data_IF_432154975391
#
_entry.id   IF_432154975391
#
_cell.length_a   1.000
_cell.length_b   1.000
_cell.length_c   1.000
_cell.angle_alpha   90.00
_cell.angle_beta   90.00
_cell.angle_gamma   90.00
#
_symmetry.space_group_name_H-M   'P 1'
#
loop_
_entity.id
_entity.type
_entity.pdbx_description
1 polymer ?
#
# COMPACT_ATOMS: atom_id res chain seq x y z
N UNK A 1 -30.70 -7.12 -0.01
CA UNK A 1 -30.81 -6.52 0.40
C UNK A 1 -30.23 -6.64 1.11
N UNK A 2 -29.90 -6.67 0.60
CA UNK A 2 -29.71 -6.54 0.99
C UNK A 2 -29.38 -6.14 1.16
N UNK A 3 -29.05 -5.75 0.64
CA UNK A 3 -28.47 -5.10 0.94
C UNK A 3 -27.86 -4.94 1.02
N UNK A 4 -27.59 -5.25 0.57
CA UNK A 4 -27.12 -4.98 0.58
C UNK A 4 -27.05 -5.07 -0.29
N UNK A 5 -26.32 -4.80 0.31
CA UNK A 5 -26.72 -5.20 -0.08
C UNK A 5 -25.12 -4.45 -0.63
N UNK A 6 -24.96 -4.18 -0.31
CA UNK A 6 -24.19 -3.26 -0.46
C UNK A 6 -22.92 -3.28 -0.73
N UNK A 7 -22.73 -2.63 -1.17
CA UNK A 7 -21.93 -2.07 -2.10
C UNK A 7 -22.06 -2.23 -3.04
N UNK A 8 -23.23 -2.71 -2.95
CA UNK A 8 -23.23 -3.17 -3.03
C UNK A 8 -24.19 -3.04 -3.51
N UNK A 9 -24.75 -2.66 -3.87
CA UNK A 9 -25.31 -2.60 -4.15
C UNK A 9 -26.12 -2.03 -3.71
N UNK A 10 -26.09 -2.13 -3.98
CA UNK A 10 -26.96 -1.55 -3.86
C UNK A 10 -26.81 -1.00 -4.05
N UNK A 11 -27.10 -0.94 -4.07
CA UNK A 11 -26.95 -0.53 -3.97
C UNK A 11 -26.75 -0.11 -4.45
N UNK A 12 -26.29 -0.32 -5.15
CA UNK A 12 -26.28 0.26 -4.84
C UNK A 12 -25.42 1.04 -5.12
N UNK A 13 -25.21 0.86 -4.62
CA UNK A 13 -25.29 1.62 -3.67
C UNK A 13 -24.71 1.86 -3.56
N UNK A 14 -24.28 1.82 -3.47
CA UNK A 14 -24.06 2.00 -3.20
C UNK A 14 -23.42 1.42 -2.81
N UNK A 15 -22.90 1.47 -3.66
CA UNK A 15 -22.18 1.04 -3.09
C UNK A 15 -20.88 0.86 -3.12
N UNK A 16 -21.76 1.96 -3.28
CA UNK A 16 -20.09 1.82 -3.80
C UNK A 16 -18.92 2.29 -2.62
N UNK A 17 -19.45 2.91 -2.00
CA UNK A 17 -18.75 2.95 -0.54
C UNK A 17 -17.36 2.15 -0.32
N UNK A 18 -17.77 1.10 -0.43
CA UNK A 18 -17.10 -0.10 -0.50
C UNK A 18 -15.61 -0.34 -1.40
N UNK A 19 -15.95 0.55 -2.93
CA UNK A 19 -14.95 0.24 -3.55
C UNK A 19 -13.65 1.31 -3.25
N UNK A 20 -13.81 2.06 -1.80
CA UNK A 20 -12.26 2.66 -1.66
C UNK A 20 -11.95 1.99 -0.44
N UNK A 21 -12.27 0.80 0.11
CA UNK A 21 -11.02 0.15 0.80
C UNK A 21 -9.87 0.03 0.64
N UNK A 22 -8.97 -0.09 1.59
CA UNK A 22 -7.51 -0.20 1.73
C UNK A 22 -6.99 -1.72 0.91
N UNK A 23 -5.93 -1.64 0.71
CA UNK A 23 -5.80 -3.13 0.17
C UNK A 23 -5.72 -4.16 1.55
N UNK A 24 -6.29 -5.22 1.17
CA UNK A 24 -6.16 -5.98 2.42
C UNK A 24 -5.06 -6.63 2.68
N UNK A 25 -4.00 -6.69 1.85
CA UNK A 25 -2.25 -6.59 2.60
C UNK A 25 -2.33 -5.91 3.58
N UNK A 26 -2.57 -4.58 3.37
CA UNK A 26 -2.76 -3.51 4.31
C UNK A 26 -2.92 -3.45 5.52
N UNK A 27 -4.81 -3.79 5.13
CA UNK A 27 -5.31 -4.12 6.61
C UNK A 27 -4.97 -4.67 7.44
N UNK A 28 -4.27 -6.09 6.73
CA UNK A 28 -3.74 -7.12 7.72
C UNK A 28 -2.37 -7.17 8.49
N UNK A 29 -1.26 -6.53 7.95
CA UNK A 29 0.48 -6.16 7.90
C UNK A 29 0.16 -4.73 8.28
N UNK A 30 -0.43 -4.32 8.02
CA UNK A 30 -0.36 -2.85 8.08
C UNK A 30 0.76 -1.62 6.83
N UNK A 31 1.22 -2.85 6.08
CA UNK A 31 1.50 -2.49 4.63
C UNK A 31 1.52 -3.55 3.63
N UNK A 32 1.76 -2.82 2.28
CA UNK A 32 1.42 -3.37 1.34
C UNK A 32 2.34 -2.66 0.29
N UNK A 33 2.79 -3.43 -1.22
CA UNK A 33 3.09 -3.40 -2.66
C UNK A 33 1.91 -3.47 -3.09
N UNK A 34 1.73 -2.47 -4.14
CA UNK A 34 0.62 -2.25 -4.93
C UNK A 34 1.57 -2.19 -6.46
N UNK A 35 1.16 -2.73 -7.60
CA UNK A 35 1.51 -2.94 -9.29
C UNK A 35 3.27 -3.01 -9.12
N UNK A 36 3.33 -2.88 -9.96
CA UNK A 36 5.05 -3.60 -10.21
C UNK A 36 6.03 -2.32 -10.80
N UNK A 37 5.52 -1.67 -11.60
CA UNK A 37 6.74 -0.94 -12.24
C UNK A 37 5.67 0.38 -12.85
N UNK A 38 5.23 1.69 -12.60
CA UNK A 38 5.98 1.82 -10.98
C UNK A 38 5.16 0.61 -10.39
N UNK A 39 5.72 1.21 -8.79
CA UNK A 39 5.01 0.33 -7.85
C UNK A 39 4.41 1.27 -6.80
N UNK A 40 4.14 0.86 -5.98
CA UNK A 40 3.44 1.85 -4.75
C UNK A 40 3.21 0.90 -3.56
N UNK A 41 4.48 1.56 -2.58
CA UNK A 41 4.42 1.01 -1.18
C UNK A 41 3.48 1.90 -0.01
N UNK A 42 2.72 1.13 0.72
CA UNK A 42 1.88 1.72 1.70
C UNK A 42 2.10 0.97 2.90
N UNK A 43 1.85 1.78 3.94
CA UNK A 43 2.26 1.79 5.07
C UNK A 43 1.23 2.37 5.98
N UNK A 44 0.90 2.05 6.59
CA UNK A 44 -0.18 2.73 8.08
C UNK A 44 1.00 3.30 8.76
N UNK A 45 0.42 4.56 9.18
CA UNK A 45 2.02 6.06 9.04
C UNK A 45 1.95 5.51 10.72
N UNK A 46 1.07 4.85 11.57
CA UNK A 46 1.76 4.70 13.01
C UNK A 46 2.60 3.58 12.73
N UNK A 47 2.59 2.42 11.91
CA UNK A 47 3.41 1.40 12.07
C UNK A 47 4.56 2.01 11.65
N UNK A 48 4.44 2.94 10.37
CA UNK A 48 6.04 3.38 10.24
C UNK A 48 6.46 4.41 11.24
N UNK A 49 5.91 4.86 12.22
CA UNK A 49 6.56 5.46 12.97
C UNK A 49 7.37 4.67 13.85
N UNK A 50 6.58 3.50 14.25
CA UNK A 50 7.48 2.58 14.83
C UNK A 50 8.77 1.91 14.41
N UNK A 51 8.99 1.91 12.93
CA UNK A 51 9.68 1.49 12.30
C UNK A 51 11.15 2.46 12.40
N UNK A 52 10.63 3.38 12.82
CA UNK A 52 11.66 4.50 12.89
C UNK A 52 11.63 5.80 11.65
N UNK A 53 10.27 5.63 10.78
CA UNK A 53 9.90 6.87 9.58
C UNK A 53 10.77 6.28 8.31
N UNK A 54 9.89 7.39 7.36
CA UNK A 54 10.57 6.80 5.81
C UNK A 54 12.42 6.78 5.45
N UNK A 55 12.68 5.70 4.94
CA UNK A 55 14.27 5.76 5.04
C UNK A 55 14.79 4.78 6.27
N UNK A 56 14.10 4.61 6.88
CA UNK A 56 14.72 4.08 8.68
C UNK A 56 15.18 2.48 7.97
N UNK A 57 15.97 2.08 8.71
CA UNK A 57 16.77 0.96 8.65
C UNK A 57 15.87 -0.49 8.16
N UNK A 58 14.56 -0.29 9.12
CA UNK A 58 13.28 -0.93 9.33
C UNK A 58 12.52 -0.72 8.07
N UNK A 59 11.96 0.46 7.99
CA UNK A 59 11.52 0.49 6.78
C UNK A 59 12.39 0.04 5.31
N UNK A 60 13.35 0.15 5.15
CA UNK A 60 13.84 -0.25 3.52
C UNK A 60 14.36 -2.21 4.16
N UNK A 61 13.96 -2.46 5.38
CA UNK A 61 14.55 -3.78 5.24
C UNK A 61 12.82 -4.58 4.88
N UNK A 62 11.89 -3.78 5.34
CA UNK A 62 10.24 -4.38 4.98
C UNK A 62 10.51 -4.13 3.22
N UNK A 63 10.30 -2.91 2.97
CA UNK A 63 10.23 -2.79 1.80
C UNK A 63 11.13 -4.09 0.51
N UNK A 64 11.87 -4.10 1.11
CA UNK A 64 13.44 -4.98 0.40
C UNK A 64 13.01 -6.42 0.21
N UNK A 65 12.01 -6.81 1.43
CA UNK A 65 11.65 -8.05 2.13
C UNK A 65 10.39 -8.41 1.05
N UNK A 66 9.78 -7.14 0.83
CA UNK A 66 8.29 -7.74 -0.11
C UNK A 66 8.81 -7.56 -1.22
N UNK A 67 9.72 -6.49 -1.78
CA UNK A 67 9.88 -6.81 -3.24
C UNK A 67 10.53 -7.98 -4.04
N UNK A 68 11.37 -8.54 -2.97
CA UNK A 68 11.93 -9.68 -3.83
C UNK A 68 10.61 -10.82 -3.48
N UNK A 69 9.77 -10.61 -2.54
CA UNK A 69 8.81 -12.00 -2.20
C UNK A 69 8.05 -12.11 -3.65
N UNK A 70 7.82 -10.41 -4.19
CA UNK A 70 6.78 -10.32 -5.27
C UNK A 70 7.36 -10.56 -6.62
N UNK A 71 8.99 -10.55 -6.52
CA UNK A 71 9.57 -10.21 -7.85
C UNK A 71 9.69 -9.16 -8.24
N UNK A 72 9.86 -7.99 -7.44
CA UNK A 72 9.21 -6.66 -8.31
C UNK A 72 11.08 -5.88 -8.07
N UNK A 73 10.97 -5.40 -9.12
CA UNK A 73 12.16 -4.42 -9.24
C UNK A 73 13.68 -5.49 -8.84
N UNK A 74 13.92 -6.21 -9.36
CA UNK A 74 15.07 -7.22 -9.16
C UNK A 74 15.98 -6.63 -9.61
N UNK A 75 16.87 -5.30 -10.01
CA UNK A 75 17.80 -4.61 -10.14
C UNK A 75 17.93 -3.21 -9.32
N UNK A 76 16.73 -3.47 -8.44
CA UNK A 76 16.84 -1.67 -7.72
C UNK A 76 15.83 -1.64 -7.69
N UNK A 77 15.58 0.10 -7.38
CA UNK A 77 14.19 1.02 -7.58
C UNK A 77 14.95 2.29 -6.73
N UNK A 78 14.19 3.16 -7.48
CA UNK A 78 14.37 5.11 -6.66
C UNK A 78 12.98 4.81 -6.59
N UNK A 79 12.89 5.89 -4.94
CA UNK A 79 11.53 6.26 -4.89
C UNK A 79 11.25 7.24 -4.72
N UNK A 80 10.08 7.98 -4.94
CA UNK A 80 9.58 9.13 -5.47
C UNK A 80 7.98 9.67 -4.92
N UNK A 81 7.56 10.55 -4.64
CA UNK A 81 6.48 10.83 -4.41
C UNK A 81 5.33 10.47 -3.16
N UNK A 82 6.58 10.76 -2.00
CA UNK A 82 5.81 10.33 -0.91
C UNK A 82 4.84 11.24 -0.21
N UNK A 83 3.99 11.12 0.10
CA UNK A 83 2.67 11.55 1.04
C UNK A 83 2.94 10.51 1.63
N UNK A 84 1.51 11.27 2.95
CA UNK A 84 0.50 11.10 3.98
C UNK A 84 -0.51 11.23 3.83
N UNK A 85 -1.37 10.62 3.52
CA UNK A 85 -2.95 10.80 3.46
C UNK A 85 -4.02 9.40 4.74
N UNK A 86 -4.91 10.29 5.19
CA UNK A 86 -5.88 9.02 6.19
C UNK A 86 -5.18 8.56 6.80
N UNK A 87 -4.03 8.58 7.62
CA UNK A 87 -3.13 7.72 8.43
C UNK A 87 -2.37 6.74 7.62
N UNK A 88 -2.52 6.82 6.04
CA UNK A 88 -1.53 6.29 5.34
C UNK A 88 -0.68 6.84 4.52
N UNK A 89 1.10 6.24 5.19
CA UNK A 89 1.77 6.73 4.27
C UNK A 89 1.93 5.88 3.12
N UNK A 90 2.14 6.85 1.77
CA UNK A 90 2.27 6.07 0.49
C UNK A 90 3.60 6.21 -0.53
N UNK A 91 4.45 5.99 -0.86
CA UNK A 91 5.49 6.31 -2.12
C UNK A 91 5.49 5.46 -3.16
N UNK A 92 5.92 6.03 -4.34
CA UNK A 92 6.24 5.68 -5.12
C UNK A 92 7.40 5.15 -6.02
N UNK A 93 7.75 3.69 -6.46
CA UNK A 93 8.65 3.54 -6.58
C UNK A 93 9.38 2.94 -8.01
N UNK A 94 9.74 3.24 -8.46
CA UNK A 94 10.09 2.70 -10.07
C UNK A 94 11.94 1.96 -10.21
N UNK A 95 11.78 0.58 -10.80
CA UNK A 95 12.56 0.00 -10.76
C UNK A 95 13.80 0.03 -11.99
N UNK A 96 14.89 0.03 -11.54
CA UNK A 96 16.24 0.48 -12.39
C UNK A 96 16.50 -0.97 -13.81
N UNK A 97 16.70 -0.58 -14.20
CA UNK A 97 16.93 -1.12 -15.58
C UNK A 97 18.13 -2.32 -15.49
#
# INVERSE_FOLDING_TARGET
MKDARLCSFLVLALLVAACSTPHPELRNKGYAVVGQDPFRFEVDSELLRQWGGYGSPKFNQVLDEELERLRVCRNGYVLRNDSTRDGVFSVTGHCRS
#
